data_IF_627901088223
#
_entry.id   IF_627901088223
#
_cell.length_a   1.000
_cell.length_b   1.000
_cell.length_c   1.000
_cell.angle_alpha   90.00
_cell.angle_beta   90.00
_cell.angle_gamma   90.00
#
_symmetry.space_group_name_H-M   'P 1'
#
loop_
_entity.id
_entity.type
_entity.pdbx_description
1 polymer ?
#
# COMPACT_ATOMS: atom_id res chain seq x y z
N UNK A 1 -22.04 -5.57 -25.03
CA UNK A 1 -20.49 -5.62 -25.29
C UNK A 1 -19.87 -5.05 -24.33
N UNK A 2 -19.50 -5.54 -23.43
CA UNK A 2 -18.61 -4.61 -22.46
C UNK A 2 -17.94 -5.84 -21.54
N UNK A 3 -17.17 -6.65 -22.03
CA UNK A 3 -15.94 -7.49 -21.09
C UNK A 3 -15.24 -6.20 -20.36
N UNK A 4 -15.52 -5.98 -19.35
CA UNK A 4 -14.80 -4.66 -18.21
C UNK A 4 -14.38 -5.71 -17.72
N UNK A 5 -13.38 -6.59 -17.93
CA UNK A 5 -12.94 -7.63 -16.92
C UNK A 5 -11.28 -6.82 -16.73
N UNK A 6 -12.01 -5.42 -16.39
CA UNK A 6 -10.54 -4.72 -15.83
C UNK A 6 -10.57 -4.44 -14.29
N UNK A 7 -11.91 -4.25 -13.76
CA UNK A 7 -12.42 -3.38 -11.81
C UNK A 7 -10.97 -4.43 -11.59
N UNK A 8 -10.50 -5.08 -11.44
CA UNK A 8 -9.88 -5.99 -10.12
C UNK A 8 -8.26 -5.49 -10.13
N UNK A 9 -8.16 -4.60 -11.84
CA UNK A 9 -6.47 -4.46 -11.95
C UNK A 9 -6.07 -2.83 -11.74
N UNK A 10 -7.47 -2.04 -11.84
CA UNK A 10 -7.45 -0.61 -11.90
C UNK A 10 -7.54 -0.71 -9.55
N UNK A 11 -8.67 -1.41 -9.66
CA UNK A 11 -8.60 -1.36 -7.97
C UNK A 11 -7.36 -1.87 -7.23
N UNK A 12 -7.03 -2.72 -7.76
CA UNK A 12 -5.31 -3.53 -7.30
C UNK A 12 -4.48 -2.46 -7.27
N UNK A 13 -4.04 -1.53 -8.34
CA UNK A 13 -3.35 -0.06 -8.22
C UNK A 13 -3.63 0.54 -7.38
N UNK A 14 -4.83 0.73 -7.28
CA UNK A 14 -5.47 2.33 -6.71
C UNK A 14 -5.09 1.97 -4.86
N UNK A 15 -5.36 0.50 -5.10
CA UNK A 15 -4.81 0.03 -3.41
C UNK A 15 -3.56 0.22 -3.27
N UNK A 16 -2.56 0.15 -3.83
CA UNK A 16 -1.52 -0.14 -3.45
C UNK A 16 -1.08 1.23 -3.62
N UNK A 17 -1.56 1.69 -4.22
CA UNK A 17 -1.45 3.60 -4.03
C UNK A 17 -1.84 4.68 -2.75
N UNK A 18 -2.82 3.89 -2.58
CA UNK A 18 -3.44 3.69 -0.64
C UNK A 18 -2.44 3.88 0.02
N UNK A 19 -2.19 2.83 -0.13
CA UNK A 19 -0.98 1.99 0.73
C UNK A 19 0.23 2.40 0.77
N UNK A 20 0.87 3.01 -0.48
CA UNK A 20 1.56 3.68 -0.06
C UNK A 20 1.56 5.34 0.84
N UNK A 21 0.70 5.98 0.67
CA UNK A 21 0.18 7.03 1.42
C UNK A 21 0.01 6.78 2.72
N UNK A 22 -0.64 5.88 3.15
CA UNK A 22 -0.71 4.86 4.62
C UNK A 22 1.30 5.09 5.11
N UNK A 23 1.91 4.65 4.73
CA UNK A 23 3.22 4.24 4.53
C UNK A 23 3.96 5.45 5.03
N UNK A 24 4.19 6.28 4.10
CA UNK A 24 4.29 7.79 4.54
C UNK A 24 3.74 8.11 5.58
N UNK A 25 2.74 8.44 5.92
CA UNK A 25 2.21 8.89 7.05
C UNK A 25 2.30 8.07 8.15
N UNK A 26 3.27 6.93 8.12
CA UNK A 26 3.78 6.41 9.11
C UNK A 26 5.20 6.40 9.36
N UNK A 27 5.89 7.69 8.65
CA UNK A 27 7.31 7.60 8.33
C UNK A 27 8.03 6.41 7.76
N UNK A 28 7.19 5.73 7.00
CA UNK A 28 7.60 4.14 6.14
C UNK A 28 8.34 4.71 4.70
N UNK A 29 9.05 4.12 4.17
CA UNK A 29 9.19 4.14 2.72
C UNK A 29 8.14 4.15 1.99
N UNK A 30 7.27 4.93 1.44
CA UNK A 30 5.79 4.73 0.61
C UNK A 30 6.01 3.92 -0.71
N UNK A 31 7.27 4.42 -1.35
CA UNK A 31 7.58 3.31 -2.45
C UNK A 31 7.99 2.03 -2.28
N UNK A 32 8.62 1.83 -1.54
CA UNK A 32 8.55 -0.04 -0.65
C UNK A 32 7.29 -0.44 -0.42
N UNK A 33 6.33 0.53 0.16
CA UNK A 33 5.30 -0.33 0.48
C UNK A 33 3.89 -0.47 -0.84
N UNK A 34 4.37 0.63 -2.07
CA UNK A 34 3.52 0.58 -3.04
C UNK A 34 4.07 -1.03 -4.14
N UNK A 35 5.28 -0.85 -3.62
CA UNK A 35 5.89 -2.39 -4.45
C UNK A 35 5.40 -3.54 -3.38
N UNK A 36 5.60 -3.39 -2.43
CA UNK A 36 4.57 -4.76 -1.48
C UNK A 36 3.63 -4.94 -2.32
N UNK A 37 2.75 -3.43 -2.00
CA UNK A 37 1.23 -4.02 -2.39
C UNK A 37 1.06 -3.92 -3.67
N UNK A 38 2.11 -4.15 -4.52
CA UNK A 38 1.71 -4.23 -5.73
C UNK A 38 1.87 -6.07 -6.03
N UNK A 39 2.98 -6.84 -5.37
CA UNK A 39 3.12 -8.25 -5.38
C UNK A 39 2.27 -9.01 -4.31
N UNK A 40 2.13 -8.38 -3.11
CA UNK A 40 1.31 -8.88 -2.12
C UNK A 40 -0.56 -7.99 -1.92
N UNK A 41 -0.71 -7.19 -2.52
CA UNK A 41 -2.03 -7.04 -2.73
C UNK A 41 -2.40 -6.70 -1.00
N UNK A 42 -3.64 -7.01 -0.47
CA UNK A 42 -4.63 -6.94 0.50
C UNK A 42 -3.31 -7.16 1.97
N UNK A 43 -2.60 -8.32 1.37
CA UNK A 43 -2.16 -8.22 2.32
C UNK A 43 -0.68 -7.47 2.93
N UNK A 44 -0.42 -6.57 2.25
CA UNK A 44 0.63 -5.37 2.15
C UNK A 44 0.13 -4.95 3.26
N UNK A 45 -1.26 -4.67 3.13
CA UNK A 45 -2.21 -3.53 3.94
C UNK A 45 -2.44 -4.18 5.81
N UNK A 46 -2.68 -5.80 5.52
CA UNK A 46 -2.61 -5.56 6.78
C UNK A 46 -1.42 -5.78 7.94
N UNK A 47 -0.19 -6.70 6.87
CA UNK A 47 0.85 -6.16 7.86
C UNK A 47 1.37 -4.40 7.93
N UNK A 48 1.03 -3.34 7.19
CA UNK A 48 0.94 -1.80 6.93
C UNK A 48 -0.05 -1.35 8.32
N UNK A 49 -1.03 -1.96 8.66
CA UNK A 49 -1.89 -1.55 9.57
C UNK A 49 -1.35 -1.99 11.27
N UNK A 50 -1.05 -3.33 11.23
CA UNK A 50 -0.90 -3.84 12.43
C UNK A 50 0.54 -2.89 13.03
N UNK A 51 1.54 -3.25 12.10
CA UNK A 51 2.78 -2.22 12.67
C UNK A 51 2.35 -0.67 13.09
N UNK A 52 3.46 -0.49 14.31
CA UNK A 52 3.44 0.44 15.23
C UNK A 52 4.07 1.39 14.18
N UNK A 53 3.82 2.79 14.48
CA UNK A 53 4.46 3.67 13.95
C UNK A 53 5.68 4.00 14.06
N UNK A 54 6.64 4.09 12.83
CA UNK A 54 8.33 4.44 13.10
C UNK A 54 8.09 6.10 14.10
N UNK A 55 8.68 6.11 15.37
CA UNK A 55 9.18 6.76 15.80
C UNK A 55 10.64 7.23 15.24
N UNK A 56 10.67 8.53 14.66
CA UNK A 56 11.92 9.11 14.63
C UNK A 56 12.87 9.38 15.74
N UNK A 57 14.30 8.71 15.74
CA UNK A 57 15.13 9.20 16.60
C UNK A 57 15.70 10.81 16.47
N UNK A 58 14.81 11.05 17.54
CA UNK A 58 15.57 12.47 17.30
C UNK A 58 17.42 12.37 18.09
N UNK A 59 17.67 12.84 17.07
CA UNK A 59 19.53 13.56 16.74
C UNK A 59 19.16 14.11 16.26
#
# INVERSE_FOLDING_TARGET
MADARAPWFVGWGTLALINAGLAQGKNRSGLLWFLLSLVLGPIATLILVVMPKVRPTLF
#
